data_IF_649412243733
#
_entry.id   IF_649412243733
#
_cell.length_a   1.000
_cell.length_b   1.000
_cell.length_c   1.000
_cell.angle_alpha   90.00
_cell.angle_beta   90.00
_cell.angle_gamma   90.00
#
_symmetry.space_group_name_H-M   'P 1'
#
loop_
_entity.id
_entity.type
_entity.pdbx_description
1 polymer ?
#
# COMPACT_ATOMS: atom_id res chain seq x y z
N UNK A 1 -69.55 40.60 41.84
CA UNK A 1 -69.47 39.18 42.90
C UNK A 1 -69.75 37.89 42.62
N UNK A 2 -69.36 37.10 43.09
CA UNK A 2 -69.18 35.07 42.52
C UNK A 2 -67.92 35.10 41.24
N UNK A 3 -66.47 35.35 42.04
CA UNK A 3 -66.57 33.50 42.83
C UNK A 3 -65.99 32.19 41.89
N UNK A 4 -64.54 32.01 41.92
CA UNK A 4 -63.68 31.45 41.09
C UNK A 4 -63.35 30.10 41.79
N UNK A 5 -63.39 28.58 41.30
CA UNK A 5 -63.39 27.78 42.35
C UNK A 5 -61.68 26.98 41.50
N UNK A 6 -60.69 26.79 42.41
CA UNK A 6 -59.92 25.64 42.67
C UNK A 6 -59.07 25.42 41.23
N UNK A 7 -57.44 25.50 41.63
CA UNK A 7 -56.64 24.78 40.41
C UNK A 7 -55.58 23.85 41.19
N UNK A 8 -56.81 22.97 41.82
CA UNK A 8 -56.13 22.09 42.95
C UNK A 8 -56.26 20.62 41.96
N UNK A 9 -56.92 20.21 41.04
CA UNK A 9 -57.31 19.10 40.17
C UNK A 9 -56.15 18.38 39.29
N UNK A 10 -55.76 19.32 38.75
CA UNK A 10 -54.56 19.08 37.20
C UNK A 10 -53.48 18.58 37.88
N UNK A 11 -53.00 18.87 38.81
CA UNK A 11 -51.60 18.02 40.18
C UNK A 11 -52.01 16.81 40.31
N UNK A 12 -53.35 16.41 40.64
CA UNK A 12 -53.60 15.27 41.31
C UNK A 12 -53.41 14.14 40.50
N UNK A 13 -54.20 14.41 38.82
CA UNK A 13 -54.40 13.79 37.36
C UNK A 13 -52.82 13.19 37.29
N UNK A 14 -52.04 14.30 36.91
CA UNK A 14 -50.34 14.20 36.82
C UNK A 14 -49.60 12.84 37.36
N UNK A 15 -49.91 12.83 38.94
CA UNK A 15 -49.24 11.77 39.63
C UNK A 15 -49.39 10.29 39.44
N UNK A 16 -50.67 10.73 39.22
CA UNK A 16 -51.04 9.34 39.29
C UNK A 16 -50.62 8.71 37.83
N UNK A 17 -50.94 9.07 36.81
CA UNK A 17 -50.48 9.05 35.58
C UNK A 17 -49.11 8.45 35.18
N UNK A 18 -48.08 8.71 36.19
CA UNK A 18 -46.63 8.97 36.14
C UNK A 18 -46.55 6.90 36.56
N UNK A 19 -47.76 7.00 38.06
CA UNK A 19 -47.21 5.56 38.97
C UNK A 19 -47.50 4.47 38.18
N UNK A 20 -48.56 4.32 37.05
CA UNK A 20 -48.92 3.67 36.37
C UNK A 20 -48.29 3.28 34.85
N UNK A 21 -47.29 4.14 34.88
CA UNK A 21 -46.52 3.78 33.51
C UNK A 21 -45.76 2.89 33.67
N UNK A 22 -44.52 3.67 34.87
CA UNK A 22 -43.37 3.28 35.27
C UNK A 22 -43.59 1.42 35.60
N UNK A 23 -44.71 0.89 36.11
CA UNK A 23 -45.03 -0.52 36.53
C UNK A 23 -44.99 -1.50 35.25
N UNK A 24 -44.91 -1.19 34.64
CA UNK A 24 -45.13 -1.83 33.09
C UNK A 24 -44.21 -2.09 32.24
N UNK A 25 -43.01 -1.37 32.24
CA UNK A 25 -41.72 -1.65 31.82
C UNK A 25 -40.65 -2.71 32.83
N UNK A 26 -41.08 -2.97 33.69
CA UNK A 26 -40.97 -3.85 34.51
C UNK A 26 -40.34 -5.48 34.46
N UNK A 27 -41.81 -5.57 33.82
CA UNK A 27 -42.09 -6.84 33.17
C UNK A 27 -41.23 -7.76 32.67
N UNK A 28 -39.56 -7.13 31.68
CA UNK A 28 -38.88 -7.49 30.45
C UNK A 28 -37.48 -8.05 30.86
N UNK A 29 -37.37 -7.76 32.58
CA UNK A 29 -36.10 -7.97 33.47
C UNK A 29 -36.30 -9.57 33.98
N UNK A 30 -34.87 -10.38 33.66
CA UNK A 30 -34.73 -11.20 34.16
C UNK A 30 -35.33 -11.56 35.91
N UNK A 31 -36.04 -12.18 35.84
CA UNK A 31 -36.70 -12.96 37.17
C UNK A 31 -36.10 -12.18 38.70
N UNK A 32 -34.64 -13.22 38.40
CA UNK A 32 -33.61 -12.74 39.38
C UNK A 32 -33.00 -11.31 39.74
N UNK A 33 -33.26 -10.36 38.74
CA UNK A 33 -33.15 -9.03 38.80
C UNK A 33 -34.58 -8.13 39.30
N UNK A 34 -35.88 -8.57 39.09
CA UNK A 34 -36.74 -8.42 39.16
C UNK A 34 -36.87 -8.46 41.14
N UNK A 35 -36.60 -9.44 41.58
CA UNK A 35 -36.30 -9.82 42.82
C UNK A 35 -35.49 -8.95 44.05
N UNK A 36 -34.35 -8.86 43.43
CA UNK A 36 -33.22 -7.42 44.40
C UNK A 36 -34.26 -6.64 44.13
N UNK A 37 -34.50 -5.75 43.28
CA UNK A 37 -35.25 -4.60 42.93
C UNK A 37 -36.38 -4.45 44.04
N UNK A 38 -37.22 -5.43 44.37
CA UNK A 38 -38.08 -5.52 45.01
C UNK A 38 -37.65 -5.67 46.76
N UNK A 39 -37.06 -6.02 46.88
CA UNK A 39 -36.57 -6.19 48.21
C UNK A 39 -35.75 -4.65 48.77
N UNK A 40 -35.62 -3.24 48.45
CA UNK A 40 -34.68 -2.42 48.41
C UNK A 40 -35.58 -1.23 49.09
N UNK A 41 -35.53 -0.61 50.11
CA UNK A 41 -35.79 0.67 50.57
C UNK A 41 -36.25 1.39 49.69
N UNK A 42 -37.36 2.44 49.56
CA UNK A 42 -37.40 3.04 48.67
C UNK A 42 -36.34 4.91 48.33
N UNK A 43 -35.31 4.82 49.05
CA UNK A 43 -34.17 5.91 49.19
C UNK A 43 -33.42 5.01 48.16
N UNK A 44 -33.51 3.51 47.70
CA UNK A 44 -32.40 2.69 46.72
C UNK A 44 -32.85 3.17 45.61
N UNK A 45 -33.93 3.14 45.93
CA UNK A 45 -34.96 2.87 44.07
C UNK A 45 -34.44 4.24 43.69
N UNK A 46 -34.66 5.42 43.88
CA UNK A 46 -34.18 7.43 43.58
C UNK A 46 -32.91 7.25 43.42
N UNK A 47 -31.99 6.21 44.07
CA UNK A 47 -30.39 6.52 43.79
C UNK A 47 -29.91 5.89 42.48
N UNK A 48 -30.23 4.24 42.63
CA UNK A 48 -30.42 3.56 41.00
C UNK A 48 -30.70 4.53 39.63
N UNK A 49 -31.99 5.01 39.75
CA UNK A 49 -32.90 5.96 39.01
C UNK A 49 -31.71 6.99 38.83
N UNK A 50 -31.42 7.62 39.44
CA UNK A 50 -30.40 8.82 39.48
C UNK A 50 -28.60 8.30 38.74
N UNK A 51 -28.41 7.55 39.07
CA UNK A 51 -27.69 6.24 38.67
C UNK A 51 -27.56 5.95 37.13
N UNK A 52 -28.24 5.41 37.24
CA UNK A 52 -29.05 5.08 35.66
C UNK A 52 -28.90 5.73 34.74
N UNK A 53 -29.02 7.40 34.52
CA UNK A 53 -29.01 8.24 33.74
C UNK A 53 -27.62 8.90 33.35
N UNK A 54 -26.43 8.49 34.49
CA UNK A 54 -25.59 9.00 34.17
C UNK A 54 -24.83 7.81 33.74
N UNK A 55 -25.27 6.79 33.72
CA UNK A 55 -24.66 5.56 33.14
C UNK A 55 -24.78 5.87 31.92
N UNK A 56 -26.07 6.10 31.42
CA UNK A 56 -26.81 6.09 30.53
C UNK A 56 -26.12 7.48 29.35
N UNK A 57 -26.02 8.43 29.75
CA UNK A 57 -25.37 9.60 29.16
C UNK A 57 -23.62 9.22 28.92
N UNK A 58 -23.07 8.37 29.34
CA UNK A 58 -21.92 8.30 29.36
C UNK A 58 -22.00 7.28 28.27
N UNK A 59 -22.46 5.91 28.15
CA UNK A 59 -22.70 5.64 27.63
C UNK A 59 -22.73 5.71 25.68
N UNK A 60 -23.98 6.78 26.04
CA UNK A 60 -23.99 7.41 24.54
C UNK A 60 -23.40 8.09 24.12
N UNK A 61 -22.47 8.95 24.97
CA UNK A 61 -21.22 9.48 24.60
C UNK A 61 -19.86 9.07 24.19
N UNK A 62 -19.72 8.00 24.64
CA UNK A 62 -18.67 6.70 24.42
C UNK A 62 -19.11 6.36 23.00
N UNK A 63 -20.06 5.68 22.71
CA UNK A 63 -20.59 5.17 21.41
C UNK A 63 -20.53 6.40 20.29
N UNK A 64 -21.05 7.85 20.91
CA UNK A 64 -20.84 8.34 19.50
C UNK A 64 -19.68 8.96 19.16
N UNK A 65 -18.74 9.28 19.93
CA UNK A 65 -16.99 9.44 19.65
C UNK A 65 -16.10 7.99 19.58
N UNK A 66 -17.16 7.13 19.89
CA UNK A 66 -16.31 5.77 19.62
C UNK A 66 -16.29 5.81 17.65
N UNK A 67 -17.82 6.10 17.56
CA UNK A 67 -18.30 6.21 15.69
C UNK A 67 -17.14 6.71 15.08
N UNK A 68 -17.30 8.39 15.78
CA UNK A 68 -16.48 9.27 15.00
C UNK A 68 -14.98 8.83 14.75
N UNK A 69 -14.31 8.18 15.97
CA UNK A 69 -13.02 8.06 15.78
C UNK A 69 -12.59 6.88 14.48
N UNK A 70 -13.44 5.94 14.92
CA UNK A 70 -13.25 5.02 14.12
C UNK A 70 -13.42 5.37 12.62
N UNK A 71 -14.22 6.13 11.85
CA UNK A 71 -14.06 6.68 10.99
C UNK A 71 -12.52 7.74 9.91
N UNK A 72 -12.29 8.28 11.56
CA UNK A 72 -10.93 9.05 11.21
C UNK A 72 -9.67 8.15 11.16
N UNK A 73 -9.61 6.99 12.28
CA UNK A 73 -8.73 6.36 12.45
C UNK A 73 -8.30 5.18 10.94
N UNK A 74 -9.66 5.12 10.64
CA UNK A 74 -9.70 4.39 9.24
C UNK A 74 -9.07 5.24 7.75
N UNK A 75 -9.59 6.53 7.60
CA UNK A 75 -9.06 7.39 6.54
C UNK A 75 -8.01 7.94 6.99
N UNK A 76 -7.19 7.85 8.34
CA UNK A 76 -5.84 8.30 8.45
C UNK A 76 -4.61 6.76 8.16
N UNK A 77 -5.13 5.66 8.71
CA UNK A 77 -4.68 4.52 8.08
C UNK A 77 -4.17 3.98 6.54
N UNK A 78 -5.66 4.69 5.78
CA UNK A 78 -5.70 4.75 4.55
C UNK A 78 -4.82 5.43 3.71
N UNK A 79 -4.26 6.67 4.30
CA UNK A 79 -3.46 7.68 3.95
C UNK A 79 -2.66 7.12 4.12
N UNK A 80 -2.17 6.76 5.42
CA UNK A 80 -0.67 6.02 6.02
C UNK A 80 -0.14 5.28 5.03
N UNK A 81 -0.92 4.47 4.83
CA UNK A 81 -0.63 2.90 3.71
C UNK A 81 -0.50 3.45 2.44
N UNK A 82 -1.34 4.14 1.84
CA UNK A 82 -0.64 5.15 0.46
C UNK A 82 0.16 5.90 0.77
N UNK A 83 0.45 6.33 1.50
CA UNK A 83 1.66 7.86 1.56
C UNK A 83 3.39 6.34 1.69
N UNK A 84 2.87 5.73 2.26
CA UNK A 84 4.23 4.63 2.45
C UNK A 84 4.33 4.00 1.50
N UNK A 85 3.10 3.57 0.47
CA UNK A 85 3.40 2.63 -0.62
C UNK A 85 3.80 3.83 -2.13
N UNK A 86 3.13 5.00 -1.99
CA UNK A 86 3.64 6.12 -2.87
C UNK A 86 5.21 6.32 -2.70
N UNK A 87 5.69 6.59 -1.11
CA UNK A 87 7.08 6.81 -1.24
C UNK A 87 8.44 5.60 -1.42
N UNK A 88 7.54 4.20 -0.94
CA UNK A 88 8.66 3.08 -1.64
C UNK A 88 8.45 3.06 -3.45
N UNK A 89 7.21 3.32 -4.01
CA UNK A 89 7.31 3.03 -5.23
C UNK A 89 8.29 4.07 -6.03
N UNK A 90 8.56 5.36 -5.13
CA UNK A 90 9.16 6.26 -5.79
C UNK A 90 10.40 6.10 -5.37
N UNK A 91 11.15 5.43 -4.28
CA UNK A 91 12.27 5.16 -4.49
C UNK A 91 12.64 3.92 -4.76
N UNK A 92 11.77 3.20 -5.05
CA UNK A 92 12.15 1.82 -6.21
C UNK A 92 12.21 2.46 -7.91
N UNK A 93 11.54 3.64 -8.38
CA UNK A 93 11.52 4.04 -9.11
C UNK A 93 12.56 4.81 -9.64
N UNK A 94 13.05 5.77 -7.89
CA UNK A 94 14.67 6.52 -8.63
C UNK A 94 15.75 5.48 -8.30
N UNK A 95 15.60 4.72 -7.52
CA UNK A 95 16.97 3.11 -7.40
C UNK A 95 17.23 2.69 -8.73
N UNK A 96 16.13 2.55 -9.68
CA UNK A 96 15.66 2.19 -11.47
C UNK A 96 16.03 3.11 -12.48
N UNK A 97 15.80 4.31 -12.03
CA UNK A 97 16.28 5.74 -12.89
C UNK A 97 18.08 5.63 -12.97
N UNK A 98 18.22 5.66 -11.86
CA UNK A 98 20.07 5.72 -11.85
C UNK A 98 20.28 4.69 -12.07
N UNK A 99 19.73 3.26 -12.29
CA UNK A 99 20.39 2.51 -13.19
C UNK A 99 20.34 2.31 -14.42
N UNK A 100 18.93 2.88 -15.01
CA UNK A 100 18.85 3.33 -16.67
C UNK A 100 19.72 4.14 -17.29
N UNK A 101 20.47 5.17 -16.19
CA UNK A 101 21.03 6.23 -16.71
C UNK A 101 22.42 5.97 -17.26
N UNK A 102 22.78 4.95 -16.05
CA UNK A 102 24.44 4.46 -16.03
C UNK A 102 24.31 3.26 -17.44
N UNK A 103 23.48 2.56 -17.77
CA UNK A 103 22.87 1.67 -18.80
C UNK A 103 23.00 2.54 -20.60
N UNK A 104 22.31 3.89 -20.03
CA UNK A 104 22.04 4.24 -21.13
C UNK A 104 23.23 5.47 -21.75
N UNK A 105 24.19 5.59 -20.70
CA UNK A 105 25.43 6.19 -20.38
C UNK A 105 26.23 5.15 -21.52
N UNK A 106 26.42 3.81 -21.40
CA UNK A 106 26.99 2.36 -22.08
C UNK A 106 26.72 2.41 -23.47
N UNK A 107 24.95 2.36 -23.58
CA UNK A 107 24.68 2.53 -25.08
C UNK A 107 25.48 3.45 -25.88
N UNK A 108 25.24 4.78 -25.35
CA UNK A 108 25.56 5.91 -26.14
C UNK A 108 27.12 6.13 -26.39
N UNK A 109 28.03 5.50 -25.30
CA UNK A 109 29.60 5.51 -25.64
C UNK A 109 29.21 4.37 -26.61
N UNK A 110 28.88 2.84 -26.50
CA UNK A 110 28.92 1.88 -27.72
C UNK A 110 28.56 2.75 -29.17
N UNK A 111 27.47 3.76 -29.24
CA UNK A 111 26.91 3.86 -30.40
C UNK A 111 28.21 5.08 -31.03
N UNK A 112 29.29 5.51 -30.43
CA UNK A 112 29.71 6.52 -30.19
C UNK A 112 31.07 6.42 -31.08
N UNK A 113 31.81 5.10 -30.16
CA UNK A 113 32.78 4.59 -30.52
C UNK A 113 32.62 3.45 -31.63
N UNK A 114 31.92 3.00 -31.88
CA UNK A 114 31.10 1.54 -32.75
C UNK A 114 31.07 0.51 -32.30
N UNK A 115 30.46 -0.79 -32.57
CA UNK A 115 30.32 -1.97 -31.48
C UNK A 115 31.89 -2.84 -31.67
N UNK A 116 32.64 -2.21 -32.97
CA UNK A 116 33.76 -3.08 -32.62
C UNK A 116 34.89 -2.45 -32.34
N UNK A 117 34.68 -1.53 -31.04
CA UNK A 117 35.64 -0.93 -30.63
C UNK A 117 36.12 -1.82 -29.26
N UNK A 118 36.75 -1.20 -28.25
CA UNK A 118 36.78 -2.03 -27.08
C UNK A 118 35.51 -2.11 -25.59
N UNK A 119 34.37 -2.74 -26.15
CA UNK A 119 33.81 -3.06 -25.89
C UNK A 119 34.21 -3.75 -23.98
N UNK A 120 34.96 -4.77 -24.50
CA UNK A 120 35.88 -5.19 -23.00
C UNK A 120 35.85 -4.13 -22.02
N UNK A 121 36.82 -3.20 -22.44
CA UNK A 121 37.33 -1.82 -21.55
C UNK A 121 35.64 -1.06 -21.34
N UNK A 122 34.61 -0.76 -22.07
CA UNK A 122 33.52 -0.39 -22.03
C UNK A 122 32.28 -0.81 -21.04
N UNK A 123 32.20 -2.52 -20.95
CA UNK A 123 31.52 -3.05 -19.97
C UNK A 123 32.11 -3.31 -18.76
N UNK A 124 33.60 -3.35 -18.72
CA UNK A 124 34.71 -3.23 -17.35
C UNK A 124 34.44 -2.05 -16.87
N UNK A 125 33.38 -0.61 -16.80
CA UNK A 125 34.47 0.59 -16.21
C UNK A 125 33.85 0.27 -14.46
N UNK A 126 33.96 1.08 -13.80
CA UNK A 126 34.01 0.81 -12.18
C UNK A 126 32.09 1.17 -11.97
N UNK A 127 31.73 2.03 -12.61
CA UNK A 127 30.25 2.15 -12.75
C UNK A 127 29.39 1.40 -13.27
N UNK A 128 29.87 0.54 -13.59
CA UNK A 128 29.04 -1.24 -14.45
C UNK A 128 29.03 -1.81 -13.41
N UNK A 129 30.14 -2.49 -13.44
CA UNK A 129 30.50 -3.62 -12.35
C UNK A 129 30.34 -3.21 -10.83
N UNK A 130 30.10 -1.81 -10.39
CA UNK A 130 29.72 -1.96 -8.98
C UNK A 130 28.23 -1.47 -9.01
N UNK A 131 27.77 -1.49 -10.05
CA UNK A 131 25.99 -1.03 -10.35
C UNK A 131 25.40 -2.44 -10.55
N UNK A 132 25.49 -3.29 -11.26
CA UNK A 132 25.14 -4.66 -12.22
C UNK A 132 26.11 -5.57 -11.27
N UNK A 133 25.18 -6.77 -11.77
CA UNK A 133 26.10 -8.22 -11.58
C UNK A 133 26.43 -9.09 -12.71
N UNK A 134 25.69 -8.21 -13.43
CA UNK A 134 26.76 -8.40 -15.02
C UNK A 134 26.20 -7.39 -15.91
N UNK A 135 27.01 -6.64 -16.41
CA UNK A 135 26.82 -5.72 -17.39
C UNK A 135 27.53 -6.33 -18.86
N UNK A 136 26.75 -6.37 -19.82
CA UNK A 136 26.73 -7.38 -21.24
C UNK A 136 26.36 -6.56 -22.91
N UNK A 137 26.69 -6.34 -23.48
CA UNK A 137 26.30 -5.86 -24.68
C UNK A 137 26.44 -7.40 -25.88
N UNK A 138 25.60 -7.22 -26.59
CA UNK A 138 25.21 -8.41 -27.79
C UNK A 138 24.73 -7.94 -29.10
N UNK A 139 25.36 -7.58 -30.00
CA UNK A 139 25.10 -7.11 -31.39
C UNK A 139 24.36 -7.92 -32.17
N UNK A 140 24.22 -6.67 -33.21
CA UNK A 140 23.15 -7.89 -34.50
C UNK A 140 23.94 -8.97 -35.22
N UNK A 141 24.66 -8.91 -35.24
CA UNK A 141 25.86 -10.06 -35.49
C UNK A 141 25.99 -11.37 -34.66
N UNK A 142 25.62 -11.37 -33.71
CA UNK A 142 25.60 -12.50 -32.41
C UNK A 142 26.81 -12.31 -31.46
N UNK A 143 27.75 -11.20 -31.85
CA UNK A 143 28.69 -10.78 -30.84
C UNK A 143 28.21 -10.68 -29.37
N UNK A 144 28.76 -11.53 -28.55
CA UNK A 144 28.40 -11.16 -26.35
C UNK A 144 29.85 -10.50 -26.44
N UNK A 145 29.61 -9.70 -25.37
CA UNK A 145 30.64 -8.92 -25.04
C UNK A 145 30.05 -8.77 -23.26
N UNK A 146 30.49 -10.12 -21.94
CA UNK A 146 29.95 -8.92 -20.51
C UNK A 146 31.05 -9.06 -19.69
N UNK A 147 30.95 -8.61 -18.68
CA UNK A 147 31.72 -8.31 -17.16
C UNK A 147 30.79 -9.06 -16.17
N UNK A 148 31.39 -9.26 -14.76
CA UNK A 148 32.25 -10.36 -14.96
C UNK A 148 32.45 -11.48 -15.95
N UNK A 149 33.36 -11.62 -16.49
CA UNK A 149 33.62 -12.80 -17.77
C UNK A 149 32.96 -14.30 -17.44
N UNK A 150 32.19 -14.89 -17.43
CA UNK A 150 31.78 -16.24 -17.38
C UNK A 150 31.52 -17.02 -18.51
N UNK A 151 31.48 -18.42 -18.33
CA UNK A 151 31.65 -19.20 -19.66
C UNK A 151 30.67 -19.35 -20.25
N UNK A 152 29.95 -18.85 -21.33
CA UNK A 152 28.55 -19.37 -21.82
C UNK A 152 28.27 -20.17 -21.97
N UNK A 153 26.80 -21.36 -22.59
CA UNK A 153 26.53 -22.47 -22.94
C UNK A 153 26.90 -22.26 -24.36
N UNK A 154 27.37 -23.28 -25.06
CA UNK A 154 27.77 -23.88 -26.65
C UNK A 154 26.49 -23.30 -27.16
N UNK A 155 26.77 -22.37 -27.97
CA UNK A 155 25.11 -21.76 -29.03
C UNK A 155 24.47 -20.75 -28.03
N UNK A 156 24.99 -19.93 -27.59
CA UNK A 156 24.66 -19.14 -26.88
C UNK A 156 24.44 -18.22 -28.22
N UNK A 157 23.47 -17.40 -28.40
CA UNK A 157 23.13 -16.54 -28.89
C UNK A 157 22.15 -15.38 -28.23
N UNK A 158 22.92 -13.84 -28.07
CA UNK A 158 22.38 -12.67 -26.92
C UNK A 158 21.24 -12.67 -27.87
N UNK A 159 20.86 -12.68 -29.24
CA UNK A 159 19.67 -11.83 -30.04
C UNK A 159 18.41 -13.15 -29.73
N UNK A 160 18.67 -14.11 -29.63
CA UNK A 160 17.43 -14.96 -29.24
C UNK A 160 16.78 -14.43 -27.61
N UNK A 161 17.54 -13.70 -26.64
CA UNK A 161 17.37 -13.77 -25.25
C UNK A 161 16.06 -12.93 -25.18
N UNK A 162 15.07 -13.12 -23.65
CA UNK A 162 13.95 -12.29 -23.81
C UNK A 162 14.56 -10.57 -23.45
N UNK A 163 15.87 -10.41 -22.99
CA UNK A 163 16.40 -8.66 -23.06
C UNK A 163 16.27 -8.27 -24.31
N UNK A 164 17.11 -8.95 -25.37
CA UNK A 164 17.19 -8.44 -26.65
C UNK A 164 16.27 -8.35 -27.24
N UNK A 165 15.48 -9.42 -27.20
CA UNK A 165 14.05 -8.80 -28.43
C UNK A 165 13.06 -8.21 -28.46
N UNK A 166 13.23 -7.89 -26.68
CA UNK A 166 11.74 -6.91 -26.41
C UNK A 166 12.47 -5.15 -26.02
N UNK A 167 13.94 -5.05 -26.12
CA UNK A 167 14.55 -4.08 -26.49
C UNK A 167 14.37 -3.30 -28.02
N UNK A 168 14.58 -4.67 -28.41
CA UNK A 168 14.67 -4.57 -30.39
C UNK A 168 12.83 -3.79 -30.39
N UNK A 169 12.48 -4.41 -30.12
CA UNK A 169 11.00 -4.86 -30.50
C UNK A 169 9.95 -3.36 -29.78
N UNK A 170 10.56 -2.86 -28.66
CA UNK A 170 10.16 -1.90 -27.93
C UNK A 170 10.69 -0.13 -28.63
N UNK A 171 12.29 -0.63 -29.57
CA UNK A 171 12.83 0.31 -29.93
C UNK A 171 13.30 1.24 -28.40
N UNK A 172 13.42 1.14 -27.20
CA UNK A 172 13.76 1.87 -25.78
C UNK A 172 14.30 1.18 -24.80
N UNK A 173 14.63 1.73 -24.14
CA UNK A 173 14.99 1.14 -22.46
C UNK A 173 13.86 0.52 -22.26
N UNK A 174 13.89 -0.55 -21.81
CA UNK A 174 12.92 -1.57 -20.89
C UNK A 174 13.72 -2.08 -19.89
N UNK A 175 12.78 -2.54 -18.91
CA UNK A 175 12.91 -3.71 -17.83
C UNK A 175 12.36 -4.93 -18.52
N UNK A 176 12.77 -6.30 -18.17
CA UNK A 176 12.37 -7.32 -18.74
C UNK A 176 11.11 -7.80 -17.58
N UNK A 177 10.44 -8.56 -17.49
CA UNK A 177 9.85 -9.40 -17.27
C UNK A 177 10.78 -10.43 -16.58
N UNK A 178 10.67 -11.06 -15.48
CA UNK A 178 11.58 -12.22 -14.50
C UNK A 178 11.70 -13.41 -15.76
N UNK A 179 13.09 -13.42 -16.14
CA UNK A 179 13.18 -15.04 -17.06
C UNK A 179 14.33 -15.67 -16.10
N UNK A 180 14.80 -16.30 -17.32
CA UNK A 180 15.64 -18.18 -16.57
C UNK A 180 17.03 -17.18 -17.51
N UNK A 181 17.74 -16.97 -16.52
CA UNK A 181 19.06 -16.77 -17.19
C UNK A 181 20.22 -18.13 -17.67
N UNK A 182 21.05 -17.81 -18.93
CA UNK A 182 21.52 -18.96 -19.37
C UNK A 182 21.95 -19.90 -18.51
N UNK A 183 23.20 -19.49 -17.37
CA UNK A 183 23.59 -20.17 -16.72
C UNK A 183 23.14 -19.84 -15.60
N UNK A 184 21.86 -19.96 -15.39
CA UNK A 184 20.93 -20.32 -14.88
C UNK A 184 20.21 -19.06 -13.44
N UNK A 185 19.46 -19.35 -12.74
CA UNK A 185 18.43 -18.51 -11.63
C UNK A 185 17.31 -17.66 -12.57
N UNK A 186 16.47 -17.36 -11.48
CA UNK A 186 15.36 -16.05 -12.25
C UNK A 186 16.04 -14.73 -12.02
N UNK A 187 15.95 -14.07 -13.21
CA UNK A 187 16.84 -12.61 -13.26
C UNK A 187 15.52 -11.71 -13.84
N UNK A 188 15.90 -10.50 -13.68
CA UNK A 188 15.17 -8.98 -14.11
C UNK A 188 16.69 -8.25 -15.45
N UNK A 189 16.22 -8.05 -16.16
CA UNK A 189 17.18 -7.09 -16.75
C UNK A 189 16.72 -5.56 -17.57
N UNK A 190 17.66 -4.72 -17.12
CA UNK A 190 17.77 -3.56 -17.63
C UNK A 190 18.47 -3.36 -19.18
N UNK A 191 17.91 -3.19 -20.33
CA UNK A 191 18.19 -3.18 -21.45
C UNK A 191 17.66 -2.45 -22.58
N UNK A 192 19.22 -1.81 -22.66
CA UNK A 192 18.62 -0.30 -23.89
C UNK A 192 19.36 -0.81 -24.84
N UNK A 193 18.76 -0.18 -26.19
CA UNK A 193 19.09 -0.56 -27.95
C UNK A 193 20.18 0.23 -27.60
N UNK A 194 21.78 -0.23 -28.35
CA UNK A 194 22.49 0.35 -29.17
C UNK A 194 22.11 1.45 -30.12
N UNK A 195 21.64 2.78 -30.47
CA UNK A 195 21.63 3.18 -32.07
C UNK A 195 22.87 3.79 -32.32
N UNK A 196 23.17 3.76 -33.58
CA UNK A 196 24.02 4.03 -34.30
C UNK A 196 23.13 5.02 -35.81
N UNK A 197 22.68 6.13 -36.24
CA UNK A 197 22.99 6.82 -36.90
C UNK A 197 20.91 6.37 -36.96
N UNK A 198 20.57 6.00 -36.35
CA UNK A 198 19.10 5.91 -36.10
C UNK A 198 19.33 4.67 -36.57
N UNK A 199 19.49 3.74 -36.50
CA UNK A 199 19.72 1.97 -36.50
C UNK A 199 20.09 1.50 -35.37
N UNK A 200 19.58 0.34 -34.59
CA UNK A 200 19.45 -0.68 -33.83
C UNK A 200 20.41 -1.51 -33.85
N UNK A 201 22.03 -0.88 -33.98
CA UNK A 201 23.19 -1.93 -34.47
C UNK A 201 23.59 -3.23 -32.64
N UNK A 202 23.01 -3.34 -32.07
CA UNK A 202 22.81 -4.19 -30.78
C UNK A 202 21.84 -3.47 -29.77
N UNK A 203 22.22 -4.54 -28.38
CA UNK A 203 21.66 -4.15 -26.93
C UNK A 203 22.44 -4.00 -26.08
N UNK A 204 22.46 -3.40 -24.88
CA UNK A 204 23.03 -3.87 -23.84
C UNK A 204 21.97 -4.13 -22.42
N UNK A 205 22.39 -5.19 -21.93
CA UNK A 205 22.27 -5.15 -20.58
C UNK A 205 22.87 -4.98 -18.92
N UNK A 206 22.05 -4.74 -18.46
CA UNK A 206 22.63 -4.92 -17.01
C UNK A 206 21.59 -5.48 -15.81
N UNK A 207 21.99 -6.30 -15.16
CA UNK A 207 21.26 -7.36 -14.36
C UNK A 207 22.00 -7.55 -12.63
#
# INVERSE_FOLDING_TARGET
>A
METLPASGSLLLQCVTFLRHKLFWHLSLLPVTLRCLVMNLKFRHKILLAAAGVVVLAFALFTLYNDYLQRTTINQNLESSVGQAGQLTASSVQNWLSGRILVLENLTQNVAFQGVNSDLSGLVSQSSLVSTFQFTYVGDSKGVFTQRPNVDMPAGYDPRQRPWYKSTVDAGKTILSPPYLASVGGLVVTIASPVKTAGQITGVAGGR
#
